data_IF_236288720615
#
_entry.id   IF_236288720615
#
_cell.length_a   1.000
_cell.length_b   1.000
_cell.length_c   1.000
_cell.angle_alpha   90.00
_cell.angle_beta   90.00
_cell.angle_gamma   90.00
#
_symmetry.space_group_name_H-M   'P 1'
#
loop_
_entity.id
_entity.type
_entity.pdbx_description
1 polymer ?
#
# COMPACT_ATOMS: atom_id res chain seq x y z
N UNK A 1 -4.00 -42.73 -4.68
CA UNK A 1 -3.37 -43.02 -3.83
C UNK A 1 -3.71 -43.23 -1.94
N UNK A 2 -4.40 -42.36 -1.32
CA UNK A 2 -4.72 -42.16 0.13
C UNK A 2 -5.86 -43.49 0.38
N UNK A 3 -7.13 -43.90 -0.89
CA UNK A 3 -7.96 -45.13 -0.59
C UNK A 3 -7.10 -46.30 -0.26
N UNK A 4 -5.88 -46.38 -0.17
CA UNK A 4 -4.97 -47.75 0.13
C UNK A 4 -4.61 -47.78 1.67
N UNK A 5 -4.33 -46.59 2.15
CA UNK A 5 -3.77 -46.68 3.56
C UNK A 5 -5.05 -46.44 4.88
N UNK A 6 -6.07 -46.77 4.46
CA UNK A 6 -6.88 -46.70 5.37
C UNK A 6 -7.21 -45.22 6.36
N UNK A 7 -6.66 -44.37 5.91
CA UNK A 7 -6.95 -42.58 6.37
C UNK A 7 -8.27 -42.20 5.80
N UNK A 8 -9.07 -41.94 6.65
CA UNK A 8 -10.22 -41.31 7.38
C UNK A 8 -10.18 -39.88 6.31
N UNK A 9 -9.88 -39.50 5.17
CA UNK A 9 -9.40 -38.47 4.35
C UNK A 9 -10.95 -38.21 3.99
N UNK A 10 -12.23 -37.35 4.21
CA UNK A 10 -13.31 -36.61 4.04
C UNK A 10 -12.32 -36.24 2.20
N UNK A 11 -13.52 -36.48 1.07
CA UNK A 11 -13.08 -35.85 -0.29
C UNK A 11 -14.15 -35.31 -0.80
N UNK A 12 -14.42 -33.78 0.06
CA UNK A 12 -15.54 -32.99 -0.55
C UNK A 12 -14.71 -32.70 -2.38
N UNK A 13 -15.78 -32.31 -3.28
CA UNK A 13 -15.59 -31.55 -4.67
C UNK A 13 -14.78 -31.13 -4.58
N UNK A 14 -13.39 -31.28 -5.59
CA UNK A 14 -12.69 -30.31 -5.87
C UNK A 14 -13.16 -29.01 -6.38
N UNK A 15 -12.63 -27.85 -5.59
CA UNK A 15 -12.81 -26.36 -5.91
C UNK A 15 -11.77 -26.37 -7.61
N UNK A 16 -12.27 -25.39 -8.06
CA UNK A 16 -12.02 -25.10 -9.71
C UNK A 16 -10.33 -24.52 -9.38
N UNK A 17 -9.98 -24.24 -8.59
CA UNK A 17 -8.97 -23.41 -8.04
C UNK A 17 -8.47 -23.88 -6.80
N UNK A 18 -7.13 -23.32 -6.31
CA UNK A 18 -6.72 -23.37 -5.22
C UNK A 18 -6.87 -22.34 -4.47
N UNK A 19 -6.42 -22.44 -3.19
CA UNK A 19 -6.72 -21.40 -2.11
C UNK A 19 -6.05 -21.65 -1.21
N UNK A 20 -5.25 -20.10 -0.50
CA UNK A 20 -4.14 -19.78 0.59
C UNK A 20 -4.81 -18.70 1.49
N UNK A 21 -5.40 -18.97 2.68
CA UNK A 21 -6.05 -17.68 3.47
C UNK A 21 -5.51 -17.71 4.48
N UNK A 22 -5.70 -16.62 5.01
CA UNK A 22 -4.67 -15.56 6.43
C UNK A 22 -5.39 -14.71 6.72
N UNK A 23 -4.70 -14.31 7.85
CA UNK A 23 -5.57 -12.91 8.41
C UNK A 23 -5.36 -11.69 7.23
N UNK A 24 -4.44 -11.59 6.83
CA UNK A 24 -3.74 -10.74 5.78
C UNK A 24 -4.33 -10.56 4.59
N UNK A 25 -4.59 -11.73 3.72
CA UNK A 25 -5.29 -11.82 2.32
C UNK A 25 -5.45 -13.64 2.44
N UNK A 26 -6.43 -13.39 1.65
CA UNK A 26 -6.57 -14.28 0.51
C UNK A 26 -6.43 -14.56 -0.77
N UNK A 27 -5.58 -15.64 -1.60
CA UNK A 27 -4.77 -15.70 -2.59
C UNK A 27 -5.87 -17.06 -3.66
N UNK A 28 -6.22 -16.81 -4.66
CA UNK A 28 -6.35 -17.80 -5.58
C UNK A 28 -5.97 -17.84 -6.73
N UNK A 29 -5.48 -19.44 -7.56
CA UNK A 29 -4.61 -19.67 -8.18
C UNK A 29 -4.77 -20.96 -9.13
N UNK A 30 -4.16 -21.15 -10.03
CA UNK A 30 -4.72 -22.56 -10.30
C UNK A 30 -5.88 -22.87 -10.98
N UNK A 31 -6.06 -24.23 -12.12
CA UNK A 31 -7.29 -24.08 -12.47
C UNK A 31 -7.53 -23.65 -13.75
N UNK A 32 -9.14 -22.84 -13.51
CA UNK A 32 -10.00 -22.13 -14.74
C UNK A 32 -8.58 -20.30 -14.77
N UNK A 33 -7.82 -20.08 -13.72
CA UNK A 33 -7.10 -18.94 -13.44
C UNK A 33 -6.24 -18.97 -13.96
N UNK A 34 -5.37 -20.18 -14.48
CA UNK A 34 -3.88 -19.94 -15.33
C UNK A 34 -4.47 -19.56 -16.69
N UNK A 35 -5.49 -19.36 -17.20
CA UNK A 35 -5.73 -18.69 -18.51
C UNK A 35 -6.02 -17.13 -18.27
N UNK A 36 -4.61 -16.73 -18.63
CA UNK A 36 -5.26 -14.66 -18.34
C UNK A 36 -6.29 -14.05 -18.92
N UNK A 37 -7.00 -14.56 -19.57
CA UNK A 37 -7.81 -13.98 -20.37
C UNK A 37 -9.15 -14.43 -20.02
N UNK A 38 -9.18 -15.47 -18.75
CA UNK A 38 -10.39 -15.99 -18.97
C UNK A 38 -10.83 -14.61 -17.33
N UNK A 39 -11.77 -14.56 -17.10
CA UNK A 39 -12.34 -13.26 -15.92
C UNK A 39 -12.65 -13.99 -14.90
N UNK A 40 -11.81 -13.88 -13.46
CA UNK A 40 -12.63 -14.52 -12.42
C UNK A 40 -14.05 -14.52 -12.30
N UNK A 41 -14.46 -15.59 -11.58
CA UNK A 41 -16.06 -15.79 -11.38
C UNK A 41 -16.60 -15.49 -10.21
N UNK A 42 -17.88 -14.38 -10.17
CA UNK A 42 -18.10 -13.55 -9.08
C UNK A 42 -18.20 -14.62 -7.61
N UNK A 43 -18.22 -15.75 -8.18
CA UNK A 43 -18.19 -16.87 -6.51
C UNK A 43 -16.76 -16.69 -5.88
N UNK A 44 -16.09 -16.46 -6.83
CA UNK A 44 -14.47 -16.50 -6.11
C UNK A 44 -14.30 -16.11 -5.09
N UNK A 45 -14.52 -14.58 -5.04
CA UNK A 45 -14.28 -13.68 -3.56
C UNK A 45 -14.90 -13.82 -2.55
N UNK A 46 -14.02 -14.49 -1.36
CA UNK A 46 -15.11 -14.53 0.09
C UNK A 46 -14.71 -13.54 0.76
N UNK A 47 -13.79 -12.45 0.61
CA UNK A 47 -13.00 -11.85 1.75
C UNK A 47 -13.88 -10.69 1.54
N UNK A 48 -14.06 -9.99 0.26
CA UNK A 48 -14.46 -9.03 -0.05
C UNK A 48 -16.12 -9.09 -1.11
N UNK A 49 -16.83 -8.03 -0.82
CA UNK A 49 -18.20 -7.85 -1.44
C UNK A 49 -17.69 -7.72 -2.97
N UNK A 50 -18.59 -7.72 -3.90
CA UNK A 50 -18.59 -7.02 -5.32
C UNK A 50 -18.88 -5.48 -5.06
N UNK A 51 -18.11 -5.04 -5.41
CA UNK A 51 -18.04 -3.45 -5.38
C UNK A 51 -19.43 -2.65 -5.97
N UNK A 52 -19.91 -3.12 -6.69
CA UNK A 52 -21.23 -2.47 -7.32
C UNK A 52 -22.01 -2.84 -6.41
N UNK A 53 -22.11 -4.39 -5.97
CA UNK A 53 -23.38 -4.77 -4.46
C UNK A 53 -23.18 -4.22 -2.96
N UNK A 54 -21.69 -3.69 -2.66
CA UNK A 54 -20.99 -2.88 -1.77
C UNK A 54 -22.44 -1.86 -1.40
N UNK A 55 -22.18 -1.14 0.11
CA UNK A 55 -23.36 -0.10 0.49
C UNK A 55 -22.68 0.93 -0.37
N UNK A 56 -24.47 1.73 -0.81
CA UNK A 56 -24.47 2.71 -0.99
C UNK A 56 -24.22 4.50 0.10
N UNK A 57 -23.69 3.83 1.16
CA UNK A 57 -23.01 4.94 1.94
C UNK A 57 -21.56 4.88 2.15
N UNK A 58 -20.83 5.08 2.72
CA UNK A 58 -19.41 5.56 2.76
C UNK A 58 -18.89 5.16 4.22
N UNK A 59 -18.25 4.51 4.35
CA UNK A 59 -17.73 4.42 6.51
C UNK A 59 -16.44 4.99 6.28
N UNK A 60 -16.18 5.98 7.14
CA UNK A 60 -15.26 7.31 7.30
C UNK A 60 -14.59 6.85 8.70
N UNK A 61 -13.60 6.15 8.31
CA UNK A 61 -12.66 5.97 10.06
C UNK A 61 -11.40 7.24 9.96
N UNK A 62 -10.99 6.94 11.29
CA UNK A 62 -9.76 7.62 11.48
C UNK A 62 -8.90 6.33 11.95
N UNK A 63 -7.81 6.46 12.26
CA UNK A 63 -6.58 5.72 12.00
C UNK A 63 -5.24 6.53 13.09
N UNK A 64 -4.92 5.73 13.58
CA UNK A 64 -4.32 6.92 14.57
C UNK A 64 -3.17 5.89 14.52
N UNK A 65 -1.68 6.40 14.41
CA UNK A 65 -0.04 5.66 14.25
C UNK A 65 0.64 5.68 15.37
N UNK A 66 1.54 5.31 15.81
CA UNK A 66 2.73 5.59 16.62
C UNK A 66 3.78 4.81 15.78
N UNK A 67 4.92 5.31 15.48
CA UNK A 67 6.33 4.80 15.06
C UNK A 67 5.73 3.88 13.44
N UNK A 68 5.01 4.39 12.78
CA UNK A 68 4.55 4.10 12.04
C UNK A 68 3.69 2.46 11.47
N UNK A 69 3.49 1.92 13.09
CA UNK A 69 2.34 1.14 13.47
C UNK A 69 1.19 2.09 13.94
N UNK A 70 -0.41 1.02 13.28
CA UNK A 70 -1.72 2.30 13.44
C UNK A 70 -2.02 1.53 15.22
N UNK A 71 -2.18 2.48 16.06
CA UNK A 71 -2.29 1.85 17.53
C UNK A 71 -3.71 2.20 17.95
N UNK A 72 -4.89 2.64 16.95
CA UNK A 72 -5.87 2.92 17.18
C UNK A 72 -6.73 3.08 15.78
N UNK A 73 -7.71 2.45 15.76
CA UNK A 73 -8.83 3.10 14.03
C UNK A 73 -10.20 3.31 15.28
N UNK A 74 -10.87 4.08 14.67
CA UNK A 74 -12.18 4.83 15.23
C UNK A 74 -13.29 4.93 13.63
N UNK A 75 -14.33 4.45 14.03
CA UNK A 75 -15.49 4.77 12.98
C UNK A 75 -16.08 6.00 13.61
N UNK A 76 -15.98 6.66 12.43
CA UNK A 76 -16.41 8.07 12.85
C UNK A 76 -17.64 8.50 12.97
N UNK A 77 -18.53 7.62 12.66
CA UNK A 77 -20.24 8.02 12.42
C UNK A 77 -20.74 7.24 13.32
N UNK A 78 -20.19 6.08 14.30
CA UNK A 78 -20.62 4.93 14.71
C UNK A 78 -20.21 4.88 16.51
N UNK A 79 -19.01 6.00 15.98
CA UNK A 79 -17.88 6.24 17.82
C UNK A 79 -17.71 4.96 18.44
N UNK A 80 -17.73 3.75 17.25
CA UNK A 80 -16.76 2.50 18.01
C UNK A 80 -15.05 2.59 17.66
N UNK A 81 -14.53 2.42 18.55
CA UNK A 81 -12.94 2.73 18.70
C UNK A 81 -12.17 1.34 19.15
N UNK A 82 -11.00 1.12 18.34
CA UNK A 82 -10.53 -0.12 19.07
C UNK A 82 -8.97 0.26 18.67
N UNK A 83 -8.02 -0.86 19.41
CA UNK A 83 -6.44 0.05 20.18
C UNK A 83 -5.69 -1.32 20.00
N UNK A 84 -6.22 -2.61 20.05
CA UNK A 84 -5.44 -3.81 19.97
C UNK A 84 -4.92 -4.21 18.51
N UNK A 85 -3.75 -4.66 17.97
CA UNK A 85 -3.45 -4.80 16.68
C UNK A 85 -4.19 -6.00 15.67
N UNK A 86 -4.53 -6.48 16.77
CA UNK A 86 -5.67 -7.88 15.94
C UNK A 86 -6.79 -7.37 15.51
N UNK A 87 -7.42 -6.58 17.05
CA UNK A 87 -8.77 -5.87 16.44
C UNK A 87 -8.81 -4.84 15.69
N UNK A 88 -7.82 -4.12 15.22
CA UNK A 88 -8.03 -3.13 14.38
C UNK A 88 -7.66 -3.68 12.73
N UNK A 89 -6.52 -4.87 12.53
CA UNK A 89 -6.53 -5.12 11.58
C UNK A 89 -7.78 -6.29 10.84
N UNK A 90 -8.46 -6.76 12.09
CA UNK A 90 -9.67 -8.01 11.85
C UNK A 90 -10.88 -6.79 11.63
N UNK A 91 -10.93 -5.86 12.04
CA UNK A 91 -12.21 -4.76 12.00
C UNK A 91 -11.93 -3.74 10.56
N UNK A 92 -10.38 -3.45 10.10
CA UNK A 92 -10.05 -3.08 8.79
C UNK A 92 -10.82 -3.78 7.65
N UNK A 93 -10.15 -5.53 7.85
CA UNK A 93 -10.64 -6.53 7.10
C UNK A 93 -12.00 -6.35 6.82
N UNK A 94 -13.08 -6.50 8.05
CA UNK A 94 -14.35 -6.09 8.14
C UNK A 94 -14.76 -4.93 7.25
N UNK A 95 -14.04 -4.17 7.46
CA UNK A 95 -15.21 -2.83 6.64
C UNK A 95 -14.33 -2.64 5.31
N UNK A 96 -13.39 -2.88 4.99
CA UNK A 96 -12.82 -3.15 3.57
C UNK A 96 -13.38 -4.27 2.79
N UNK A 97 -13.75 -5.32 3.31
CA UNK A 97 -14.74 -6.34 3.17
C UNK A 97 -15.69 -6.18 2.42
N UNK A 98 -16.33 -5.63 3.30
CA UNK A 98 -17.71 -4.60 3.20
C UNK A 98 -18.19 -3.77 2.33
N UNK A 99 -17.22 -3.37 1.52
CA UNK A 99 -17.23 -2.57 0.94
C UNK A 99 -16.80 -2.54 -0.60
N UNK A 100 -15.32 -4.00 -0.75
CA UNK A 100 -15.23 -4.48 -1.87
C UNK A 100 -13.53 -4.16 -2.24
N UNK A 101 -13.26 -3.52 -1.17
CA UNK A 101 -11.23 -2.97 -1.25
C UNK A 101 -10.77 -3.97 -1.53
N UNK A 102 -9.59 -3.90 -2.22
CA UNK A 102 -8.45 -4.69 -1.96
C UNK A 102 -8.30 -6.38 -2.47
N UNK A 103 -9.13 -5.96 -3.93
CA UNK A 103 -9.10 -6.92 -4.84
C UNK A 103 -7.98 -6.39 -5.80
N UNK A 104 -7.10 -7.07 -6.14
CA UNK A 104 -5.89 -7.59 -7.51
C UNK A 104 -5.99 -8.74 -8.03
N UNK A 105 -5.72 -8.55 -9.48
CA UNK A 105 -5.71 -9.73 -10.44
C UNK A 105 -4.23 -9.23 -10.84
N UNK A 106 -3.62 -10.06 -10.50
CA UNK A 106 -2.05 -9.69 -11.45
C UNK A 106 -1.31 -10.74 -12.01
N UNK A 107 -0.62 -10.84 -13.05
CA UNK A 107 0.43 -11.83 -13.75
C UNK A 107 2.10 -11.33 -12.87
N UNK A 108 2.48 -12.12 -12.12
CA UNK A 108 3.51 -11.72 -11.26
C UNK A 108 4.73 -13.18 -11.57
N UNK A 109 6.01 -12.98 -11.23
CA UNK A 109 7.28 -13.72 -11.63
C UNK A 109 7.73 -14.27 -10.41
N UNK A 110 7.29 -15.71 -10.46
CA UNK A 110 7.59 -16.15 -9.44
C UNK A 110 9.40 -16.53 -9.24
N UNK A 111 9.98 -16.37 -7.94
CA UNK A 111 11.50 -16.57 -7.89
C UNK A 111 12.13 -17.51 -8.83
N UNK A 112 11.60 -18.68 -8.89
CA UNK A 112 12.16 -19.64 -10.03
C UNK A 112 12.07 -19.73 -11.09
N UNK A 113 11.52 -18.30 -11.40
CA UNK A 113 11.72 -18.02 -13.29
C UNK A 113 10.35 -18.17 -14.12
N UNK A 114 9.33 -18.81 -13.32
CA UNK A 114 8.02 -18.49 -14.34
C UNK A 114 7.13 -17.38 -13.57
N UNK A 115 6.28 -17.21 -14.87
CA UNK A 115 4.98 -16.07 -14.51
C UNK A 115 3.90 -16.77 -14.23
N UNK A 116 3.36 -16.43 -12.88
CA UNK A 116 2.18 -17.01 -12.39
C UNK A 116 1.33 -16.12 -12.57
N UNK A 117 -0.57 -15.91 -12.83
CA UNK A 117 -1.25 -15.33 -12.26
C UNK A 117 -2.02 -15.39 -10.91
N UNK A 118 -2.22 -14.56 -10.41
CA UNK A 118 -2.89 -14.90 -8.82
C UNK A 118 -3.67 -13.60 -9.02
N UNK A 119 -4.93 -14.28 -7.96
CA UNK A 119 -5.84 -13.35 -7.82
C UNK A 119 -6.07 -13.22 -6.18
N UNK A 120 -5.89 -12.14 -5.84
CA UNK A 120 -5.56 -11.24 -3.92
C UNK A 120 -6.96 -10.85 -3.71
N UNK A 121 -7.36 -10.76 -2.77
CA UNK A 121 -7.99 -9.90 -1.43
C UNK A 121 -7.26 -9.82 -0.28
N UNK A 122 -6.89 -8.53 -0.61
CA UNK A 122 -5.99 -7.92 1.09
C UNK A 122 -7.03 -6.47 1.58
N UNK A 123 -8.02 -6.64 1.62
CA UNK A 123 -9.29 -5.55 2.56
C UNK A 123 -8.56 -4.49 3.24
N UNK A 124 -7.61 -5.32 4.62
CA UNK A 124 -7.28 -4.46 5.97
C UNK A 124 -5.76 -3.92 5.15
N UNK A 125 -5.42 -4.77 4.78
CA UNK A 125 -3.82 -4.48 4.16
C UNK A 125 -3.52 -3.50 3.34
N UNK A 126 -4.67 -3.05 2.16
CA UNK A 126 -5.17 -1.94 1.48
C UNK A 126 -5.57 -0.54 1.91
N UNK A 127 -6.38 -0.53 3.15
CA UNK A 127 -6.64 0.59 3.73
C UNK A 127 -5.30 0.99 4.79
N UNK A 128 -4.73 -0.11 5.31
CA UNK A 128 -3.18 0.33 5.70
C UNK A 128 -2.19 0.52 5.03
N UNK A 129 -2.20 0.33 3.73
CA UNK A 129 -1.20 0.56 2.69
C UNK A 129 -1.38 2.38 2.46
N UNK A 130 -2.93 2.08 1.96
CA UNK A 130 -2.68 3.72 1.66
C UNK A 130 -2.71 4.66 3.23
N UNK A 131 -3.01 4.57 3.91
CA UNK A 131 -2.84 5.51 5.16
C UNK A 131 -1.61 5.49 5.82
N UNK A 132 -0.93 4.54 5.63
CA UNK A 132 0.51 5.17 6.21
C UNK A 132 1.29 5.14 5.21
N UNK A 133 0.95 5.48 3.95
CA UNK A 133 2.02 6.01 3.30
C UNK A 133 1.41 8.08 2.62
N UNK A 134 0.31 8.18 3.53
CA UNK A 134 -0.69 9.55 3.40
C UNK A 134 0.49 9.78 4.86
N UNK A 135 0.26 9.63 6.02
CA UNK A 135 0.97 9.79 7.56
C UNK A 135 2.52 10.05 7.36
N UNK A 136 3.39 9.04 6.11
CA UNK A 136 4.87 8.95 6.34
C UNK A 136 4.90 10.00 5.06
N UNK A 137 4.08 10.54 4.32
CA UNK A 137 4.28 11.55 3.24
C UNK A 137 4.38 12.47 4.25
N UNK A 138 3.05 13.21 5.44
CA UNK A 138 2.78 14.01 6.21
C UNK A 138 4.11 14.09 7.61
N UNK A 139 4.94 13.23 7.79
CA UNK A 139 5.99 13.75 8.54
C UNK A 139 7.27 13.26 8.43
N UNK A 140 7.38 12.66 7.34
CA UNK A 140 9.06 12.25 7.11
C UNK A 140 9.16 13.57 5.90
N UNK A 141 10.91 13.68 6.20
CA UNK A 141 11.57 14.97 5.45
C UNK A 141 12.09 13.82 3.79
N UNK A 142 11.74 14.54 2.88
CA UNK A 142 11.82 14.53 1.41
C UNK A 142 12.47 13.75 0.96
N UNK A 143 13.68 13.67 1.26
CA UNK A 143 14.64 12.73 0.94
C UNK A 143 14.72 11.73 1.60
N UNK A 144 14.83 11.80 2.82
CA UNK A 144 14.92 10.45 3.84
C UNK A 144 13.45 10.01 3.62
N UNK A 145 12.45 9.75 2.63
CA UNK A 145 11.64 9.39 2.01
C UNK A 145 12.06 8.55 0.60
N UNK A 146 12.24 9.12 0.10
CA UNK A 146 13.11 8.59 -1.20
C UNK A 146 13.93 7.25 -1.22
N UNK A 147 15.17 7.54 -0.24
CA UNK A 147 15.72 6.75 0.44
C UNK A 147 15.17 5.48 0.67
N UNK A 148 14.32 5.51 2.01
CA UNK A 148 13.25 4.88 2.35
C UNK A 148 12.58 3.94 1.52
N UNK A 149 11.85 4.67 0.06
CA UNK A 149 11.12 4.04 -0.40
C UNK A 149 11.60 2.82 -1.29
N UNK A 150 13.38 3.26 -1.62
CA UNK A 150 14.25 2.06 -2.25
C UNK A 150 14.24 0.85 -1.03
N UNK A 151 14.51 1.21 -0.19
CA UNK A 151 14.95 0.22 0.59
C UNK A 151 13.06 -0.78 0.82
N UNK A 152 12.07 0.03 0.56
CA UNK A 152 10.93 -0.59 0.96
C UNK A 152 11.07 -1.66 -0.42
N UNK A 153 11.38 -0.73 -1.44
CA UNK A 153 11.22 -1.95 -3.10
C UNK A 153 11.95 -3.01 -2.65
N UNK A 154 13.19 -3.30 -2.03
CA UNK A 154 14.01 -4.40 -1.42
C UNK A 154 13.81 -5.44 -0.62
N UNK A 155 12.77 -4.45 0.57
CA UNK A 155 12.57 -5.51 1.70
C UNK A 155 10.82 -6.30 0.81
N UNK A 156 10.32 -5.86 0.18
CA UNK A 156 8.84 -6.51 -0.45
C UNK A 156 10.07 -7.78 -1.05
N UNK A 157 11.26 -7.50 -1.98
CA UNK A 157 11.87 -8.27 -2.90
C UNK A 157 11.98 -9.85 -2.06
N UNK A 158 13.25 -9.46 -0.91
CA UNK A 158 13.53 -9.93 0.11
C UNK A 158 12.36 -11.11 0.78
N UNK A 159 11.16 -10.72 0.99
CA UNK A 159 10.07 -10.98 2.00
C UNK A 159 9.26 -12.33 0.55
N UNK A 160 9.44 -11.76 -0.45
CA UNK A 160 8.61 -12.58 -1.88
C UNK A 160 9.70 -13.79 -1.72
N UNK A 161 10.50 -13.57 -2.10
CA UNK A 161 11.87 -14.46 -2.73
C UNK A 161 12.48 -15.24 -1.33
N UNK A 162 11.60 -15.39 -0.07
CA UNK A 162 11.83 -16.51 1.36
C UNK A 162 13.07 -16.08 1.91
N UNK A 163 13.64 -14.88 2.08
CA UNK A 163 14.74 -14.03 2.79
C UNK A 163 14.35 -13.27 4.11
N UNK A 164 13.43 -13.77 4.45
CA UNK A 164 13.46 -13.16 6.00
C UNK A 164 13.78 -13.04 6.96
N UNK A 165 14.77 -14.54 6.81
CA UNK A 165 15.57 -14.10 8.06
C UNK A 165 16.99 -13.85 7.71
N UNK A 166 17.56 -13.70 6.42
CA UNK A 166 18.27 -13.22 6.08
C UNK A 166 19.61 -11.93 6.47
N UNK A 167 20.80 -11.80 6.44
CA UNK A 167 21.22 -10.42 6.76
C UNK A 167 20.96 -9.42 6.61
N UNK A 168 20.71 -9.35 5.11
CA UNK A 168 20.27 -8.25 4.44
C UNK A 168 19.09 -7.62 4.65
N UNK A 169 17.97 -8.44 4.80
CA UNK A 169 16.69 -8.42 5.47
C UNK A 169 16.74 -7.88 6.91
N UNK A 170 17.51 -8.39 7.73
CA UNK A 170 17.33 -7.95 9.07
C UNK A 170 18.43 -6.21 8.93
N UNK A 171 19.23 -6.01 8.01
CA UNK A 171 19.33 -4.95 7.68
C UNK A 171 18.46 -3.47 7.39
N UNK A 172 18.11 -4.49 6.33
CA UNK A 172 16.92 -3.30 5.70
C UNK A 172 16.05 -3.13 6.72
N UNK A 173 15.21 -3.81 7.77
CA UNK A 173 14.01 -4.19 8.62
C UNK A 173 14.57 -2.62 9.79
N UNK A 174 15.75 -3.07 10.02
CA UNK A 174 16.16 -2.14 10.92
C UNK A 174 16.21 -0.79 10.38
N UNK A 175 16.95 -0.69 9.26
CA UNK A 175 16.68 0.80 8.45
C UNK A 175 15.45 1.27 8.52
N UNK A 176 14.69 0.72 8.20
CA UNK A 176 12.95 0.82 7.83
C UNK A 176 12.47 1.11 9.50
N UNK A 177 12.89 0.49 10.29
CA UNK A 177 12.39 0.91 12.21
C UNK A 177 13.07 1.95 12.04
N UNK A 178 14.23 2.49 11.96
CA UNK A 178 14.85 3.80 12.04
C UNK A 178 13.92 5.17 11.56
N UNK A 179 13.84 4.56 10.46
CA UNK A 179 12.88 5.56 9.57
C UNK A 179 11.50 5.87 10.14
N UNK A 180 10.68 5.32 10.79
CA UNK A 180 9.43 5.08 11.31
C UNK A 180 9.38 5.74 12.20
N UNK A 181 10.49 6.57 13.07
CA UNK A 181 10.53 6.99 14.42
C UNK A 181 9.72 8.33 14.79
N UNK A 182 9.95 8.97 13.22
CA UNK A 182 8.43 10.57 13.52
C UNK A 182 7.13 9.88 12.93
N UNK A 183 6.72 8.66 12.65
CA UNK A 183 5.76 8.64 11.70
C UNK A 183 4.81 8.67 13.04
N UNK A 184 3.89 9.46 13.55
CA UNK A 184 2.94 9.52 14.35
C UNK A 184 1.92 10.46 14.08
N UNK A 185 0.85 10.11 14.20
CA UNK A 185 -0.52 10.79 14.19
C UNK A 185 -2.05 10.36 13.58
N UNK A 186 -2.63 11.23 13.13
CA UNK A 186 -3.98 10.49 12.66
C UNK A 186 -3.86 10.60 11.10
N UNK A 187 -4.56 9.33 10.64
CA UNK A 187 -5.33 9.53 8.87
C UNK A 187 -6.89 9.65 9.40
N UNK A 188 -7.44 10.37 8.45
CA UNK A 188 -9.16 10.32 8.18
C UNK A 188 -9.40 9.64 6.77
N UNK A 189 -10.16 8.87 6.86
CA UNK A 189 -10.33 8.24 5.09
C UNK A 189 -11.80 7.80 5.13
N UNK A 190 -12.48 7.49 3.95
CA UNK A 190 -13.78 7.03 3.26
C UNK A 190 -12.92 5.44 2.84
N UNK A 191 -14.05 4.90 2.95
CA UNK A 191 -13.77 3.40 2.72
C UNK A 191 -15.49 3.14 1.39
N UNK A 192 -14.83 3.40 0.62
CA UNK A 192 -16.26 3.22 -0.39
C UNK A 192 -16.14 2.25 -1.94
N UNK A 193 -16.97 1.75 -2.09
CA UNK A 193 -16.77 0.92 -3.47
C UNK A 193 -16.31 0.50 -4.14
N UNK A 194 -15.32 0.08 -3.43
CA UNK A 194 -14.04 -0.83 -4.27
C UNK A 194 -12.68 0.16 -3.89
N UNK A 195 -12.99 1.35 -3.09
CA UNK A 195 -12.08 2.55 -2.86
C UNK A 195 -11.67 2.94 -1.76
N UNK A 196 -10.55 3.63 -1.48
CA UNK A 196 -10.22 4.27 0.26
C UNK A 196 -9.52 5.53 -0.68
N UNK A 197 -10.20 6.40 0.18
CA UNK A 197 -9.84 7.56 -0.26
C UNK A 197 -9.43 8.32 1.27
N UNK A 198 -8.38 9.47 0.81
CA UNK A 198 -7.85 9.86 2.17
C UNK A 198 -8.61 11.14 2.32
N UNK A 199 -9.39 11.54 3.22
CA UNK A 199 -9.92 13.05 3.60
C UNK A 199 -9.14 13.83 4.39
N UNK A 200 -8.61 13.80 5.34
CA UNK A 200 -7.65 14.52 6.38
C UNK A 200 -6.56 13.99 6.89
N UNK A 201 -5.96 14.67 6.90
CA UNK A 201 -4.46 13.99 8.28
C UNK A 201 -3.73 15.41 9.01
N UNK A 202 -3.54 14.83 10.32
CA UNK A 202 -2.81 15.44 11.39
C UNK A 202 -1.84 15.12 12.30
N UNK A 203 -0.71 15.65 12.62
CA UNK A 203 0.23 14.86 13.56
C UNK A 203 0.89 15.84 13.96
N UNK A 204 1.29 15.76 15.54
CA UNK A 204 2.16 16.45 16.33
C UNK A 204 3.67 16.54 15.87
N UNK A 205 4.10 15.91 15.01
CA UNK A 205 5.10 15.68 14.41
C UNK A 205 5.29 16.21 12.31
N UNK A 206 4.23 16.98 12.36
CA UNK A 206 4.53 17.08 10.85
C UNK A 206 5.37 18.44 10.73
N UNK A 207 5.56 17.73 9.48
CA UNK A 207 6.77 18.63 8.60
C UNK A 207 5.67 19.52 7.79
N UNK A 208 4.37 19.83 7.79
CA UNK A 208 3.78 20.80 7.15
C UNK A 208 3.71 22.43 8.02
N UNK A 209 4.26 23.16 7.49
CA UNK A 209 4.34 24.70 7.89
C UNK A 209 3.23 25.14 6.92
N UNK A 210 1.83 25.31 7.32
CA UNK A 210 0.28 25.85 6.99
C UNK A 210 0.79 27.90 6.40
N UNK A 211 1.74 27.75 7.14
CA UNK A 211 1.87 29.75 7.04
C UNK A 211 2.95 29.76 5.76
N UNK A 212 3.85 29.05 5.85
CA UNK A 212 5.21 28.73 5.22
C UNK A 212 4.65 28.76 3.13
N UNK A 213 3.38 27.62 3.83
CA UNK A 213 3.20 27.47 2.24
C UNK A 213 1.78 28.03 1.42
N UNK A 214 1.26 29.08 2.30
CA UNK A 214 0.13 29.94 2.06
C UNK A 214 0.33 31.00 1.21
N UNK A 215 -1.11 30.75 0.24
CA UNK A 215 -0.98 32.31 -1.10
C UNK A 215 -1.65 33.41 -0.19
N UNK A 216 -1.94 33.42 0.76
CA UNK A 216 -3.08 34.43 1.43
C UNK A 216 -1.79 35.20 2.33
N UNK A 217 -1.35 34.48 2.67
CA UNK A 217 -0.31 35.60 3.49
C UNK A 217 1.00 34.92 3.03
N UNK A 218 2.11 36.51 2.73
CA UNK A 218 3.52 36.25 2.95
C UNK A 218 3.84 35.67 3.84
N UNK A 219 4.51 34.48 4.11
CA UNK A 219 5.26 34.24 5.25
C UNK A 219 6.41 34.16 5.15
N UNK A 220 7.65 33.31 5.85
CA UNK A 220 8.89 33.40 5.88
C UNK A 220 9.71 32.93 4.65
N UNK A 221 9.17 33.13 3.49
CA UNK A 221 9.26 32.74 2.32
C UNK A 221 9.64 34.17 1.44
N UNK A 222 11.08 34.19 0.89
CA UNK A 222 11.08 35.09 0.06
C UNK A 222 11.37 34.61 -1.57
N UNK A 223 10.42 35.12 -2.43
CA UNK A 223 10.31 34.47 -3.71
C UNK A 223 11.78 34.92 -4.80
N UNK A 224 12.23 35.75 -4.51
CA UNK A 224 13.25 35.91 -4.88
C UNK A 224 14.23 34.76 -5.03
N UNK A 225 14.19 34.26 -4.31
CA UNK A 225 15.22 33.21 -3.53
C UNK A 225 15.00 32.15 -4.89
N UNK A 226 13.89 31.48 -5.51
CA UNK A 226 13.24 30.64 -6.53
C UNK A 226 14.44 30.99 -7.80
N UNK A 227 14.44 32.13 -8.39
CA UNK A 227 15.14 32.63 -9.08
C UNK A 227 16.59 31.97 -9.64
N UNK A 228 17.51 31.86 -8.30
CA UNK A 228 18.88 31.11 -8.69
C UNK A 228 18.66 29.66 -8.38
N UNK A 229 17.85 29.31 -7.73
CA UNK A 229 17.43 27.92 -7.19
C UNK A 229 17.14 27.50 -8.74
N UNK A 230 16.27 28.18 -9.72
CA UNK A 230 15.50 27.58 -11.12
C UNK A 230 16.49 27.34 -12.01
N UNK A 231 17.72 28.39 -11.80
CA UNK A 231 18.78 28.82 -12.74
C UNK A 231 19.55 27.87 -12.23
N UNK A 232 20.18 27.69 -11.14
CA UNK A 232 21.27 26.55 -11.00
C UNK A 232 20.56 25.13 -11.53
N UNK A 233 19.10 24.63 -11.37
CA UNK A 233 19.08 23.55 -11.65
C UNK A 233 18.72 23.20 -12.98
N UNK A 234 18.42 24.22 -13.77
CA UNK A 234 18.56 24.15 -15.16
C UNK A 234 20.02 24.33 -15.91
N UNK A 235 21.25 24.76 -14.99
CA UNK A 235 22.66 24.06 -16.16
C UNK A 235 22.59 22.59 -16.54
N UNK A 236 22.49 21.93 -15.97
CA UNK A 236 22.81 20.75 -16.14
C UNK A 236 21.87 20.42 -17.74
N UNK A 237 20.69 20.67 -17.75
CA UNK A 237 19.39 20.55 -18.82
C UNK A 237 20.08 21.52 -19.85
N UNK A 238 20.15 22.83 -19.71
CA UNK A 238 20.97 23.69 -20.74
C UNK A 238 22.28 23.35 -20.88
N UNK A 239 23.26 22.67 -20.36
CA UNK A 239 23.94 22.13 -21.05
C UNK A 239 24.10 20.79 -22.05
N UNK A 240 23.48 19.99 -21.85
CA UNK A 240 22.85 18.68 -22.21
C UNK A 240 22.21 18.91 -23.65
N UNK A 241 21.41 19.74 -23.81
CA UNK A 241 20.67 20.25 -24.83
C UNK A 241 21.58 21.10 -25.88
N UNK A 242 22.68 21.84 -25.44
CA UNK A 242 23.78 22.73 -25.96
C UNK A 242 24.88 21.46 -26.71
N UNK A 243 25.21 20.67 -26.14
CA UNK A 243 26.07 19.56 -26.46
C UNK A 243 25.40 18.63 -27.25
N UNK A 244 24.25 18.20 -27.23
CA UNK A 244 23.36 17.25 -28.04
C UNK A 244 22.72 17.71 -29.13
N UNK A 245 22.43 19.17 -29.22
CA UNK A 245 21.55 19.95 -30.37
C UNK A 245 22.71 20.38 -31.42
N UNK A 246 23.76 20.10 -30.65
CA UNK A 246 24.82 20.65 -32.29
C UNK A 246 25.43 19.51 -32.78
N UNK A 247 24.67 17.97 -31.94
CA UNK A 247 25.18 16.82 -32.77
C UNK A 247 24.18 16.19 -33.39
N UNK A 248 22.65 17.22 -34.22
CA UNK A 248 22.54 16.42 -35.16
C UNK A 248 22.85 17.44 -36.43
N UNK A 249 23.43 16.71 -37.63
CA UNK A 249 23.49 17.73 -38.83
C UNK A 249 21.84 18.31 -39.31
N UNK A 250 22.07 19.88 -39.42
CA UNK A 250 20.96 20.90 -40.11
C UNK A 250 21.33 20.19 -41.29
N UNK A 251 20.01 19.23 -41.76
CA UNK A 251 19.37 19.07 -43.16
C UNK A 251 19.22 20.48 -43.82
#
# INVERSE_FOLDING_TARGET
MHRKMGSLCLSPPKAPWSMDANLMHISYESGILENPKTHAPSDLYLMTKNPEDAPNTPDVLEIEFSKGVPIKVTHLKEGRSLDTPLQIFSYLNKIGGKHGVGRIDIVENRYIGMKSRGIYETPGGTILYHTHLDIETFTMDREVRRIKQGLGVKFSELIYNGFWFSPECTFVRHCIDKSQESVEGKVQLSVFKGQVYILGRESPRSLYNKELVSMDVQGDYDPCDASGFIKVNAVRLKEYHRLQGDAQPKQ
#
